data_IF_837582156301
#
_entry.id   IF_837582156301
#
_cell.length_a   1.000
_cell.length_b   1.000
_cell.length_c   1.000
_cell.angle_alpha   90.00
_cell.angle_beta   90.00
_cell.angle_gamma   90.00
#
_symmetry.space_group_name_H-M   'P 1'
#
loop_
_entity.id
_entity.type
_entity.pdbx_description
1 polymer ?
#
# COMPACT_ATOMS: atom_id res chain seq x y z
N UNK A 1 -7.35 20.47 31.61
CA UNK A 1 -7.17 20.04 30.45
C UNK A 1 -6.34 19.20 30.15
N UNK A 2 -6.54 18.30 29.95
CA UNK A 2 -5.19 16.93 30.05
C UNK A 2 -5.41 16.63 28.47
N UNK A 3 -4.67 17.30 28.06
CA UNK A 3 -4.07 16.96 26.11
C UNK A 3 -3.86 15.58 25.99
N UNK A 4 -4.19 14.45 25.48
CA UNK A 4 -3.96 13.51 24.73
C UNK A 4 -3.50 13.46 23.91
N UNK A 5 -1.68 14.05 23.73
CA UNK A 5 -0.87 13.50 23.28
C UNK A 5 -0.75 12.13 22.65
N UNK A 6 -1.38 12.06 21.48
CA UNK A 6 -1.26 10.43 21.02
C UNK A 6 0.00 10.29 20.75
N UNK A 7 0.64 9.51 21.70
CA UNK A 7 2.11 9.04 21.55
C UNK A 7 2.40 8.42 20.46
N UNK A 8 2.98 9.24 19.54
CA UNK A 8 3.43 7.94 18.43
C UNK A 8 4.05 6.88 19.00
N UNK A 9 3.59 5.90 18.98
CA UNK A 9 4.34 4.42 19.27
C UNK A 9 5.55 4.64 18.08
N UNK A 10 6.98 4.91 18.20
CA UNK A 10 7.84 4.51 17.68
C UNK A 10 8.16 3.43 16.80
N UNK A 11 7.17 2.93 16.01
CA UNK A 11 7.57 1.67 15.22
C UNK A 11 9.49 1.29 14.50
N UNK A 12 9.98 1.17 15.38
CA UNK A 12 11.21 0.54 14.91
C UNK A 12 11.36 -0.33 14.43
N UNK A 13 11.76 -0.59 12.94
CA UNK A 13 12.26 -1.51 12.43
C UNK A 13 13.23 -1.74 11.98
N UNK A 14 13.49 -3.47 12.66
CA UNK A 14 15.41 -3.31 12.42
C UNK A 14 15.94 -3.83 11.07
N UNK A 15 16.80 -3.26 10.23
CA UNK A 15 17.22 -3.10 8.79
C UNK A 15 18.55 -3.70 8.87
N UNK A 16 19.01 -4.33 7.57
CA UNK A 16 20.54 -4.69 8.14
C UNK A 16 21.02 -3.32 7.06
N UNK A 17 22.26 -3.61 7.51
CA UNK A 17 23.57 -2.55 6.55
C UNK A 17 23.21 -1.98 5.14
N UNK A 18 22.69 -3.28 4.40
CA UNK A 18 23.28 -3.27 3.16
C UNK A 18 21.96 -2.63 2.95
N UNK A 19 20.83 -3.10 3.30
CA UNK A 19 19.11 -2.67 3.16
C UNK A 19 19.18 -1.13 3.48
N UNK A 20 19.74 -0.54 4.87
CA UNK A 20 19.85 0.75 5.02
C UNK A 20 20.52 1.56 3.99
N UNK A 21 21.87 1.12 3.52
CA UNK A 21 22.35 1.78 2.25
C UNK A 21 21.67 2.11 0.98
N UNK A 22 20.85 0.50 0.79
CA UNK A 22 20.20 0.80 -0.50
C UNK A 22 19.04 1.68 -0.17
N UNK A 23 18.24 1.84 0.87
CA UNK A 23 17.39 2.82 1.49
C UNK A 23 17.44 4.40 0.99
N UNK A 24 19.40 4.50 1.75
CA UNK A 24 19.76 6.05 1.55
C UNK A 24 19.91 6.14 0.11
N UNK A 25 20.22 5.47 -0.51
CA UNK A 25 20.45 5.78 -2.10
C UNK A 25 19.44 6.24 -2.73
N UNK A 26 18.00 5.06 -2.49
CA UNK A 26 16.95 5.58 -2.90
C UNK A 26 15.95 7.10 -2.49
N UNK A 27 16.36 7.15 -1.55
CA UNK A 27 16.02 8.69 -0.90
C UNK A 27 16.04 9.94 -2.08
N UNK A 28 15.58 10.66 -1.86
CA UNK A 28 15.28 11.82 -2.30
C UNK A 28 15.79 13.06 -1.43
N UNK A 29 16.35 13.85 -1.76
CA UNK A 29 17.26 15.44 -1.18
C UNK A 29 16.09 16.08 -0.58
N UNK A 30 16.23 15.97 0.93
CA UNK A 30 15.33 16.70 2.04
C UNK A 30 13.93 15.30 2.05
N UNK A 31 13.72 14.36 1.58
CA UNK A 31 12.44 13.49 2.16
C UNK A 31 12.91 13.09 3.26
N UNK A 32 12.03 12.59 3.99
CA UNK A 32 12.42 11.44 5.12
C UNK A 32 12.25 9.85 4.64
N UNK A 33 12.36 9.04 5.92
CA UNK A 33 12.90 7.80 5.56
C UNK A 33 11.04 6.82 6.01
N UNK A 34 10.25 7.50 6.72
CA UNK A 34 8.93 7.02 6.29
C UNK A 34 8.14 7.73 5.03
N UNK A 35 8.48 8.85 4.78
CA UNK A 35 8.22 9.23 3.52
C UNK A 35 8.29 8.48 2.12
N UNK A 36 9.41 7.91 1.84
CA UNK A 36 10.07 7.07 1.38
C UNK A 36 9.96 5.81 1.60
N UNK A 37 9.49 4.97 2.66
CA UNK A 37 8.36 4.11 2.82
C UNK A 37 6.87 3.89 2.44
N UNK A 38 6.61 5.32 2.73
CA UNK A 38 5.05 5.26 2.20
C UNK A 38 4.92 5.78 1.01
N UNK A 39 6.21 5.68 0.23
CA UNK A 39 5.57 6.44 -1.32
C UNK A 39 5.77 4.41 -1.77
N UNK A 40 6.88 3.44 -1.09
CA UNK A 40 7.17 2.54 -1.72
C UNK A 40 6.01 1.40 -1.35
N UNK A 41 5.53 1.84 -0.47
CA UNK A 41 3.78 1.39 0.20
C UNK A 41 3.19 1.55 -1.28
N UNK A 42 2.79 2.85 -1.23
CA UNK A 42 1.12 3.03 -2.27
C UNK A 42 1.74 2.27 -3.76
N UNK A 43 3.38 2.53 -4.25
CA UNK A 43 3.66 1.59 -5.09
C UNK A 43 3.33 0.37 -5.48
N UNK A 44 3.50 -0.32 -4.51
CA UNK A 44 3.19 -2.13 -4.42
C UNK A 44 2.30 -2.29 -4.58
N UNK A 45 0.95 -1.29 -3.86
CA UNK A 45 -0.27 -1.41 -4.13
C UNK A 45 -1.09 -1.25 -5.33
N UNK A 46 -0.77 0.22 -5.86
CA UNK A 46 -0.98 0.56 -7.35
C UNK A 46 -0.80 -0.96 -7.94
N UNK A 47 0.81 -1.01 -8.07
CA UNK A 47 1.49 -2.28 -8.82
C UNK A 47 0.27 -4.07 -8.37
N UNK A 48 0.19 -3.92 -7.65
CA UNK A 48 -1.37 -5.19 -7.20
C UNK A 48 -2.45 -4.83 -8.10
N UNK A 49 -2.97 -4.02 -7.55
CA UNK A 49 -4.26 -3.25 -8.21
C UNK A 49 -4.18 -3.39 -10.07
N UNK A 50 -3.34 -2.76 -10.26
CA UNK A 50 -3.28 -3.02 -11.56
C UNK A 50 -3.29 -4.09 -12.29
N UNK A 51 -1.92 -5.30 -11.36
CA UNK A 51 -2.11 -6.74 -11.70
C UNK A 51 -3.27 -7.47 -11.69
N UNK A 52 -4.46 -7.30 -10.62
CA UNK A 52 -5.48 -7.88 -10.30
C UNK A 52 -6.26 -7.38 -11.35
N UNK A 53 -6.43 -6.25 -12.07
CA UNK A 53 -7.13 -5.69 -13.08
C UNK A 53 -7.48 -6.23 -14.45
N UNK A 54 -5.91 -6.56 -14.36
CA UNK A 54 -5.05 -6.67 -15.75
C UNK A 54 -5.59 -8.05 -16.34
N UNK A 55 -5.46 -9.32 -14.68
CA UNK A 55 -5.72 -10.43 -14.74
C UNK A 55 -7.23 -10.68 -15.04
N UNK A 56 -7.77 -9.87 -14.42
CA UNK A 56 -9.64 -10.11 -14.47
C UNK A 56 -9.56 -9.76 -16.56
N UNK A 57 -9.20 -8.68 -16.94
CA UNK A 57 -9.29 -8.73 -18.42
C UNK A 57 -8.66 -9.61 -19.22
N UNK A 58 -7.60 -10.35 -19.13
CA UNK A 58 -7.01 -11.60 -19.45
C UNK A 58 -7.61 -12.70 -19.47
N UNK A 59 -8.11 -12.82 -18.24
CA UNK A 59 -9.31 -14.10 -18.09
C UNK A 59 -10.26 -14.29 -17.41
N UNK A 60 -10.81 -13.01 -17.36
CA UNK A 60 -12.01 -13.07 -16.50
C UNK A 60 -13.19 -12.52 -17.73
N UNK A 61 -14.42 -13.57 -17.35
CA UNK A 61 -15.77 -13.66 -18.19
C UNK A 61 -16.42 -12.57 -17.54
N UNK A 62 -16.64 -11.66 -18.58
CA UNK A 62 -17.40 -10.02 -18.35
C UNK A 62 -18.71 -11.03 -18.53
N UNK A 63 -19.30 -10.73 -17.12
CA UNK A 63 -21.18 -10.84 -17.18
C UNK A 63 -21.65 -9.74 -16.69
N UNK A 64 -23.54 -9.57 -17.26
CA UNK A 64 -23.65 -8.58 -17.40
C UNK A 64 -24.30 -8.21 -15.80
N UNK A 65 -24.13 -7.06 -15.00
CA UNK A 65 -24.60 -6.95 -13.76
C UNK A 65 -25.71 -6.53 -13.74
N UNK A 66 -26.96 -7.64 -13.05
CA UNK A 66 -28.05 -7.97 -12.92
C UNK A 66 -28.02 -7.52 -10.73
N UNK A 67 -28.61 -6.05 -10.64
CA UNK A 67 -28.60 -6.03 -9.23
C UNK A 67 -29.66 -7.16 -8.16
N UNK A 68 -30.46 -7.74 -9.04
CA UNK A 68 -31.43 -8.46 -8.66
C UNK A 68 -30.89 -9.78 -8.05
N UNK A 69 -29.44 -10.13 -8.50
CA UNK A 69 -28.88 -11.58 -8.28
C UNK A 69 -28.37 -11.53 -6.98
N UNK A 70 -27.99 -10.11 -6.51
CA UNK A 70 -26.97 -9.96 -5.79
C UNK A 70 -28.27 -9.89 -4.19
N UNK A 71 -29.23 -9.26 -4.12
CA UNK A 71 -30.37 -9.40 -3.38
C UNK A 71 -31.09 -10.22 -2.68
N UNK A 72 -30.85 -11.63 -3.51
CA UNK A 72 -30.99 -12.81 -3.19
C UNK A 72 -30.62 -13.77 -1.78
N UNK A 73 -29.63 -13.03 -0.92
CA UNK A 73 -28.97 -13.61 -0.07
C UNK A 73 -29.78 -12.97 1.03
N UNK A 74 -30.88 -12.97 1.39
CA UNK A 74 -31.24 -12.76 2.78
C UNK A 74 -31.56 -13.97 3.78
#
# INVERSE_FOLDING_TARGET
>A
MSSCTSESRIKRIPVKEPTWRSLHDLKEAGQSFDELIAVMIQRERDYRDWKMITEIDTNGEFVAFDPEDIMQDD
#
